data_IF_014106878781
#
_entry.id   IF_014106878781
#
_cell.length_a   1.000
_cell.length_b   1.000
_cell.length_c   1.000
_cell.angle_alpha   90.00
_cell.angle_beta   90.00
_cell.angle_gamma   90.00
#
_symmetry.space_group_name_H-M   'P 1'
#
loop_
_entity.id
_entity.type
_entity.pdbx_description
1 polymer ?
#
# COMPACT_ATOMS: atom_id res chain seq x y z
N UNK A 1 5.54 5.07 -46.25
CA UNK A 1 5.99 5.61 -45.10
C UNK A 1 7.55 5.53 -44.93
N UNK A 2 7.32 7.04 -44.53
CA UNK A 2 8.83 7.31 -44.23
C UNK A 2 9.69 6.90 -42.94
N UNK A 3 11.16 7.18 -42.99
CA UNK A 3 11.89 6.97 -42.19
C UNK A 3 12.00 7.28 -40.87
N UNK A 4 11.38 8.09 -41.13
CA UNK A 4 11.34 9.51 -39.91
C UNK A 4 10.53 8.84 -39.04
N UNK A 5 9.46 8.68 -39.67
CA UNK A 5 7.88 8.32 -38.66
C UNK A 5 8.69 7.11 -37.73
N UNK A 6 8.77 5.69 -38.79
CA UNK A 6 9.32 4.78 -37.94
C UNK A 6 10.54 5.02 -36.72
N UNK A 7 11.59 5.83 -36.74
CA UNK A 7 11.96 6.59 -35.58
C UNK A 7 11.65 7.13 -33.86
N UNK A 8 10.38 7.84 -34.96
CA UNK A 8 10.16 8.84 -33.96
C UNK A 8 9.11 7.67 -32.98
N UNK A 9 8.45 6.67 -33.86
CA UNK A 9 7.64 5.43 -32.87
C UNK A 9 8.38 4.74 -32.01
N UNK A 10 9.69 4.51 -32.55
CA UNK A 10 11.09 3.37 -31.55
C UNK A 10 11.25 4.38 -30.42
N UNK A 11 11.50 5.75 -30.41
CA UNK A 11 11.87 6.66 -29.69
C UNK A 11 10.59 6.44 -28.58
N UNK A 12 9.48 6.53 -28.88
CA UNK A 12 8.20 6.77 -28.30
C UNK A 12 8.10 5.19 -27.55
N UNK A 13 8.25 4.65 -27.86
CA UNK A 13 8.22 2.94 -27.48
C UNK A 13 8.85 2.52 -26.50
N UNK A 14 10.61 3.40 -26.79
CA UNK A 14 11.98 3.15 -26.17
C UNK A 14 11.75 4.13 -24.49
N UNK A 15 11.33 4.78 -25.01
CA UNK A 15 10.67 5.89 -23.37
C UNK A 15 9.82 5.71 -22.64
N UNK A 16 8.43 5.22 -22.96
CA UNK A 16 7.62 4.75 -22.61
C UNK A 16 8.23 3.05 -21.83
N UNK A 17 8.39 2.01 -22.57
CA UNK A 17 8.96 0.85 -21.76
C UNK A 17 10.38 1.26 -20.92
N UNK A 18 11.01 2.30 -20.77
CA UNK A 18 12.14 2.43 -19.82
C UNK A 18 11.30 3.18 -18.55
N UNK A 19 10.12 4.17 -18.58
CA UNK A 19 9.33 4.89 -17.16
C UNK A 19 8.73 3.50 -17.14
N UNK A 20 8.13 2.34 -17.41
CA UNK A 20 7.57 1.54 -16.86
C UNK A 20 8.55 0.44 -16.27
N UNK A 21 9.79 0.38 -16.79
CA UNK A 21 10.81 -0.81 -15.88
C UNK A 21 10.67 -0.01 -14.90
N UNK A 22 11.81 1.63 -15.27
CA UNK A 22 11.58 1.99 -13.69
C UNK A 22 10.84 2.09 -12.88
N UNK A 23 9.24 2.67 -13.25
CA UNK A 23 8.35 2.06 -12.17
C UNK A 23 8.06 0.93 -11.75
N UNK A 24 7.90 -0.45 -12.11
CA UNK A 24 8.11 -1.31 -12.11
C UNK A 24 9.16 -1.85 -10.88
N UNK A 25 10.47 -1.37 -11.06
CA UNK A 25 11.49 -0.97 -10.38
C UNK A 25 11.14 -0.24 -9.27
N UNK A 26 10.91 0.80 -8.80
CA UNK A 26 10.56 1.52 -7.78
C UNK A 26 9.55 0.96 -6.97
N UNK A 27 8.69 -0.09 -7.21
CA UNK A 27 7.69 -0.44 -6.65
C UNK A 27 7.75 -1.51 -5.85
N UNK A 28 8.84 -2.10 -6.98
CA UNK A 28 9.51 -3.46 -5.72
C UNK A 28 10.34 -2.78 -5.18
N UNK A 29 11.10 -1.83 -5.13
CA UNK A 29 12.20 -1.69 -3.74
C UNK A 29 11.27 -1.46 -2.97
N UNK A 30 10.73 -0.29 -2.98
CA UNK A 30 9.69 -0.15 -2.09
C UNK A 30 8.77 -0.98 -1.15
N UNK A 31 8.89 -2.08 -1.69
CA UNK A 31 7.76 -2.93 -1.05
C UNK A 31 8.50 -3.76 -0.28
N UNK A 32 9.94 -4.42 -1.30
CA UNK A 32 11.14 -4.86 -0.45
C UNK A 32 11.51 -4.20 0.97
N UNK A 33 11.58 -3.03 0.95
CA UNK A 33 12.36 -2.70 2.02
C UNK A 33 11.23 -2.16 3.17
N UNK A 34 9.60 -2.03 2.77
CA UNK A 34 8.67 -2.63 3.18
C UNK A 34 8.50 -3.25 4.49
N UNK A 35 8.67 -4.72 3.46
CA UNK A 35 8.88 -5.72 3.73
C UNK A 35 9.87 -6.22 4.96
N UNK A 36 11.21 -5.63 4.70
CA UNK A 36 12.28 -5.74 5.82
C UNK A 36 11.78 -4.71 6.53
N UNK A 37 11.48 -3.22 6.72
CA UNK A 37 11.04 -2.50 7.76
C UNK A 37 10.39 -3.33 9.09
N UNK A 38 9.16 -4.13 8.52
CA UNK A 38 8.12 -4.79 9.58
C UNK A 38 8.41 -5.74 10.09
N UNK A 39 9.34 -6.97 8.68
CA UNK A 39 10.41 -8.03 9.53
C UNK A 39 11.22 -7.52 10.55
N UNK A 40 12.03 -6.52 10.79
CA UNK A 40 13.19 -5.95 11.49
C UNK A 40 12.36 -5.70 12.43
N UNK A 41 11.19 -4.38 12.69
CA UNK A 41 10.58 -4.12 13.86
C UNK A 41 9.80 -5.56 14.83
N UNK A 42 9.51 -6.56 14.17
CA UNK A 42 8.87 -7.11 15.08
C UNK A 42 10.17 -7.97 15.71
N UNK A 43 11.26 -8.75 15.12
CA UNK A 43 12.41 -9.09 15.98
C UNK A 43 12.91 -7.75 16.80
N UNK A 44 12.93 -6.80 16.14
CA UNK A 44 13.78 -5.27 17.39
C UNK A 44 12.40 -5.48 19.00
N UNK A 45 11.43 -5.20 18.44
CA UNK A 45 10.42 -4.51 19.33
C UNK A 45 9.76 -5.58 20.55
N UNK A 46 10.02 -7.49 20.08
CA UNK A 46 9.56 -8.81 20.36
C UNK A 46 10.58 -9.16 21.03
N UNK A 47 11.43 -9.57 19.84
CA UNK A 47 12.29 -10.77 19.62
C UNK A 47 11.79 -12.09 18.69
N UNK A 48 11.11 -11.81 17.92
CA UNK A 48 9.91 -12.75 17.32
C UNK A 48 10.97 -13.71 16.91
N UNK A 49 11.04 -15.20 16.97
CA UNK A 49 11.67 -16.11 15.81
C UNK A 49 10.80 -16.12 14.33
N UNK A 50 11.52 -16.57 13.42
CA UNK A 50 10.72 -16.63 12.07
C UNK A 50 9.19 -16.97 11.83
N UNK A 51 8.70 -18.09 12.47
CA UNK A 51 7.56 -18.18 12.91
C UNK A 51 6.72 -17.11 13.31
N UNK A 52 6.71 -16.98 14.52
CA UNK A 52 6.32 -15.88 15.04
C UNK A 52 5.83 -14.48 14.50
N UNK A 53 7.27 -14.17 14.10
CA UNK A 53 7.31 -12.77 13.03
C UNK A 53 5.77 -12.89 12.10
N UNK A 54 5.97 -14.29 11.21
CA UNK A 54 4.95 -14.10 10.30
C UNK A 54 3.51 -14.23 11.04
N UNK A 55 3.30 -14.71 12.20
CA UNK A 55 1.95 -14.93 12.51
C UNK A 55 1.46 -13.15 13.17
N UNK A 56 2.70 -12.90 13.89
CA UNK A 56 2.46 -11.38 14.35
C UNK A 56 2.04 -10.21 13.08
N UNK A 57 2.97 -10.68 11.77
CA UNK A 57 2.89 -9.51 10.68
C UNK A 57 1.57 -10.17 9.91
N UNK A 58 1.00 -10.95 9.93
CA UNK A 58 -0.35 -11.35 9.65
C UNK A 58 -1.34 -10.96 10.58
N UNK A 59 -1.12 -10.75 11.79
CA UNK A 59 -2.49 -10.70 12.34
C UNK A 59 -2.35 -9.27 12.82
N UNK A 60 -1.27 -8.39 12.57
CA UNK A 60 -0.96 -6.81 12.39
C UNK A 60 -1.76 -6.57 10.61
N UNK A 61 -1.52 -7.51 9.87
CA UNK A 61 -2.58 -7.12 8.64
C UNK A 61 -3.75 -7.36 8.77
N UNK A 62 -4.40 -7.89 9.49
CA UNK A 62 -5.80 -7.59 10.06
C UNK A 62 -6.30 -6.68 10.57
N UNK A 63 -5.31 -5.66 11.41
CA UNK A 63 -6.06 -4.99 11.80
C UNK A 63 -5.49 -5.42 13.58
N UNK A 64 -4.70 -6.44 13.86
CA UNK A 64 -4.39 -5.96 15.41
C UNK A 64 -3.66 -4.97 15.32
N UNK A 65 -3.72 -4.44 16.26
CA UNK A 65 -2.66 -3.29 17.07
C UNK A 65 -1.73 -4.21 17.91
N UNK A 66 -0.62 -3.66 17.38
CA UNK A 66 0.80 -4.22 18.21
C UNK A 66 0.89 -4.03 19.42
N UNK A 67 0.22 -4.09 20.73
CA UNK A 67 0.55 -3.60 22.20
C UNK A 67 1.68 -3.87 22.69
N UNK A 68 2.50 -2.67 23.65
CA UNK A 68 3.45 -2.58 24.32
C UNK A 68 4.47 -2.48 23.20
N UNK A 69 4.34 -1.29 22.43
CA UNK A 69 5.43 -0.41 21.85
C UNK A 69 5.06 1.10 21.31
N UNK A 70 5.80 1.74 20.95
CA UNK A 70 5.60 3.07 21.01
C UNK A 70 4.23 3.61 19.84
N UNK A 71 4.19 4.45 19.97
CA UNK A 71 2.66 4.44 18.71
C UNK A 71 3.06 4.51 17.54
N UNK A 72 4.08 5.43 17.27
CA UNK A 72 4.69 5.66 15.54
C UNK A 72 5.00 4.26 15.38
N UNK A 73 5.76 3.17 16.14
CA UNK A 73 5.61 1.73 15.26
C UNK A 73 4.76 1.03 15.48
N UNK A 74 3.50 1.07 15.90
CA UNK A 74 2.39 0.26 16.20
C UNK A 74 2.16 1.09 14.51
N UNK A 75 1.70 2.39 14.41
CA UNK A 75 1.08 2.91 13.06
C UNK A 75 1.74 2.68 12.15
N UNK A 76 3.07 2.32 12.30
CA UNK A 76 4.29 1.84 11.20
C UNK A 76 3.69 0.31 10.33
N UNK A 77 3.69 -0.16 11.47
CA UNK A 77 2.69 -1.88 11.73
C UNK A 77 1.94 -2.19 10.80
N UNK A 78 1.02 -1.45 11.56
CA UNK A 78 -0.08 -1.38 11.11
C UNK A 78 -0.59 -1.09 9.44
N UNK A 79 0.02 0.15 8.97
CA UNK A 79 0.20 0.69 7.76
C UNK A 79 0.67 -0.27 7.07
N UNK A 80 1.72 -1.03 6.96
CA UNK A 80 2.94 -1.72 6.15
C UNK A 80 2.43 -3.56 6.38
N UNK A 81 2.01 -3.91 7.23
CA UNK A 81 1.84 -5.32 7.56
C UNK A 81 1.49 -6.37 6.48
N UNK A 82 0.05 -5.49 5.83
CA UNK A 82 -0.60 -6.22 4.61
C UNK A 82 0.10 -6.15 3.36
N UNK A 83 1.37 -5.54 2.66
CA UNK A 83 2.71 -5.26 2.03
C UNK A 83 3.65 -5.95 2.46
N UNK A 84 4.22 -6.23 4.14
CA UNK A 84 4.81 -7.36 4.29
C UNK A 84 3.76 -8.87 4.23
N UNK A 85 3.17 -8.81 4.47
CA UNK A 85 2.41 -10.32 4.74
C UNK A 85 2.00 -10.79 3.37
N UNK A 86 1.96 -10.14 2.49
CA UNK A 86 2.00 -10.48 0.76
C UNK A 86 3.19 -10.89 0.13
N UNK A 87 4.42 -9.93 0.12
CA UNK A 87 5.57 -9.97 -0.27
C UNK A 87 6.12 -11.49 0.92
N UNK A 88 5.95 -11.59 2.11
CA UNK A 88 6.28 -13.18 2.93
C UNK A 88 5.45 -13.88 2.17
N UNK A 89 4.41 -14.35 1.64
CA UNK A 89 3.76 -15.02 1.18
C UNK A 89 4.42 -15.50 -0.10
N UNK A 90 4.41 -14.50 -1.04
CA UNK A 90 4.94 -14.89 -2.49
C UNK A 90 6.21 -15.47 -2.19
N UNK A 91 7.47 -14.96 -0.94
CA UNK A 91 8.71 -15.49 -0.74
C UNK A 91 8.68 -16.97 -0.18
N UNK A 92 7.99 -17.04 0.62
CA UNK A 92 7.17 -18.83 0.86
C UNK A 92 7.14 -19.84 -0.79
N UNK A 93 6.29 -19.64 -1.40
CA UNK A 93 5.89 -19.97 -2.62
C UNK A 93 6.67 -19.53 -3.46
N UNK A 94 7.43 -18.72 -3.88
CA UNK A 94 8.65 -18.78 -4.76
C UNK A 94 9.66 -19.43 -4.33
N UNK A 95 10.31 -19.49 -2.95
CA UNK A 95 11.68 -20.62 -2.31
C UNK A 95 10.86 -22.16 -2.17
N UNK A 96 9.56 -22.04 -2.22
CA UNK A 96 9.13 -23.58 -1.46
C UNK A 96 8.68 -24.48 -2.45
N UNK A 97 8.04 -23.48 -3.00
CA UNK A 97 6.99 -24.47 -4.45
C UNK A 97 7.34 -24.00 -5.50
N UNK A 98 7.69 -22.90 -6.18
CA UNK A 98 7.85 -22.52 -7.41
C UNK A 98 8.97 -21.52 -7.73
N UNK A 99 10.06 -22.02 -8.28
CA UNK A 99 10.69 -20.41 -9.30
C UNK A 99 9.49 -19.48 -10.34
N UNK A 100 8.38 -20.08 -10.42
CA UNK A 100 8.12 -19.29 -11.34
C UNK A 100 6.47 -18.75 -11.23
N UNK A 101 6.20 -18.72 -10.01
CA UNK A 101 5.88 -17.73 -8.83
C UNK A 101 5.54 -16.53 -9.51
N UNK A 102 4.11 -15.65 -9.75
CA UNK A 102 4.35 -14.46 -10.39
C UNK A 102 4.20 -13.14 -9.20
N UNK A 103 5.58 -12.21 -9.41
CA UNK A 103 5.14 -10.80 -8.45
C UNK A 103 3.77 -11.15 -8.31
N UNK A 104 3.41 -10.63 -6.95
CA UNK A 104 2.01 -10.40 -6.62
C UNK A 104 1.44 -8.51 -6.67
N UNK A 105 2.05 -8.39 -7.66
CA UNK A 105 1.74 -7.19 -7.87
C UNK A 105 -0.12 -6.39 -8.06
N UNK A 106 -0.79 -7.23 -8.35
CA UNK A 106 -2.01 -7.12 -8.09
C UNK A 106 -2.70 -7.09 -7.02
N UNK A 107 -2.20 -7.84 -6.06
CA UNK A 107 -2.23 -7.97 -4.04
C UNK A 107 -1.73 -6.22 -3.54
N UNK A 108 -0.30 -6.29 -3.89
CA UNK A 108 0.11 -4.77 -3.64
C UNK A 108 -0.88 -3.68 -4.00
N UNK A 109 -1.04 -3.62 -5.57
CA UNK A 109 -1.88 -2.51 -6.11
C UNK A 109 -3.81 -2.60 -4.87
N UNK A 110 -3.88 -3.14 -4.86
CA UNK A 110 -5.08 -2.99 -4.02
C UNK A 110 -4.94 -2.42 -2.69
N UNK A 111 -3.92 -3.08 -1.82
CA UNK A 111 -3.30 -2.31 -0.80
C UNK A 111 -3.49 -1.19 -0.93
N UNK A 112 -2.49 -0.34 -1.60
CA UNK A 112 -2.02 1.24 -2.03
C UNK A 112 -3.40 1.78 -2.05
N UNK A 113 -4.53 1.30 -3.08
CA UNK A 113 -5.77 1.64 -3.35
C UNK A 113 -6.77 1.72 -1.89
N UNK A 114 -6.35 0.95 -1.19
CA UNK A 114 -6.91 0.90 -0.09
C UNK A 114 -6.71 2.26 1.19
N UNK A 115 -5.14 2.56 1.52
CA UNK A 115 -4.40 3.11 1.59
C UNK A 115 -4.86 4.88 1.30
N UNK A 116 -5.00 5.54 0.16
CA UNK A 116 -5.20 6.48 -0.83
C UNK A 116 -6.51 7.34 0.12
N UNK A 117 -6.51 8.67 -0.16
CA UNK A 117 -7.09 9.57 0.65
C UNK A 117 -8.51 9.80 1.01
N UNK A 118 -8.39 8.95 2.33
CA UNK A 118 -10.03 9.37 3.13
C UNK A 118 -10.65 10.64 2.91
N UNK A 119 -10.45 11.42 1.99
CA UNK A 119 -10.45 13.48 2.13
C UNK A 119 -12.15 13.05 1.09
N UNK A 120 -12.56 12.29 0.91
CA UNK A 120 -13.80 12.75 0.17
C UNK A 120 -15.28 12.35 0.82
N UNK A 121 -15.35 12.93 2.42
CA UNK A 121 -16.42 13.12 2.77
C UNK A 121 -16.44 14.53 3.69
N UNK A 122 -16.14 15.46 3.34
CA UNK A 122 -16.77 16.86 4.14
C UNK A 122 -17.33 17.59 2.81
N UNK A 123 -18.52 17.64 2.72
CA UNK A 123 -19.14 18.83 1.76
C UNK A 123 -20.96 18.13 0.91
N UNK A 124 -21.34 18.35 2.20
CA UNK A 124 -22.91 18.88 2.36
C UNK A 124 -23.16 18.81 3.37
N UNK A 125 -22.74 19.46 4.47
CA UNK A 125 -24.07 20.64 5.19
C UNK A 125 -24.98 21.76 4.25
N UNK A 126 -26.28 21.16 3.97
CA UNK A 126 -27.05 21.60 3.41
C UNK A 126 -27.42 22.81 4.39
N UNK A 127 -27.70 24.34 3.35
CA UNK A 127 -27.60 25.92 4.98
C UNK A 127 -29.09 25.65 4.92
N UNK A 128 -29.80 25.36 5.93
CA UNK A 128 -30.63 25.49 6.81
C UNK A 128 -31.06 26.87 6.53
N UNK A 129 -31.80 28.04 5.53
CA UNK A 129 -32.20 29.08 5.99
C UNK A 129 -32.94 29.22 7.01
N UNK A 130 -32.86 30.28 7.44
CA UNK A 130 -34.31 30.46 9.27
C UNK A 130 -35.02 31.58 7.94
N UNK A 131 -36.37 30.77 8.40
CA UNK A 131 -37.75 30.94 8.15
C UNK A 131 -37.92 32.58 8.95
N UNK A 132 -38.24 33.73 8.81
CA UNK A 132 -38.94 34.53 9.51
C UNK A 132 -40.07 34.07 10.10
N UNK A 133 -40.58 34.37 11.24
CA UNK A 133 -41.82 34.53 11.64
C UNK A 133 -42.31 35.43 12.36
N UNK A 134 -43.16 36.52 11.30
CA UNK A 134 -43.99 37.77 11.97
C UNK A 134 -44.88 37.42 12.85
N UNK A 135 -44.65 38.16 14.23
CA UNK A 135 -45.72 38.21 15.31
C UNK A 135 -47.07 39.12 14.55
N UNK A 136 -48.11 38.61 14.94
CA UNK A 136 -49.45 39.38 15.18
C UNK A 136 -49.94 40.31 16.10
N UNK A 137 -49.91 41.72 16.09
CA UNK A 137 -50.53 42.39 17.22
C UNK A 137 -51.54 41.91 17.74
N UNK A 138 -52.06 42.11 19.05
CA UNK A 138 -53.24 42.51 19.45
C UNK A 138 -52.77 43.27 20.65
#
# INVERSE_FOLDING_TARGET
>A
MSRGARLAAHGAASTSLSLCSDRTLREHDRCYTITHLVNWLAVALHGYEPDERKAFVRACAQGMSPGDVPAAAAAVLVRHAPVAAVMGDFYRRFRQESRATPYPLEAIRRIEQRDGPSDAATGSAGGQRPGQSAAPRT
#
